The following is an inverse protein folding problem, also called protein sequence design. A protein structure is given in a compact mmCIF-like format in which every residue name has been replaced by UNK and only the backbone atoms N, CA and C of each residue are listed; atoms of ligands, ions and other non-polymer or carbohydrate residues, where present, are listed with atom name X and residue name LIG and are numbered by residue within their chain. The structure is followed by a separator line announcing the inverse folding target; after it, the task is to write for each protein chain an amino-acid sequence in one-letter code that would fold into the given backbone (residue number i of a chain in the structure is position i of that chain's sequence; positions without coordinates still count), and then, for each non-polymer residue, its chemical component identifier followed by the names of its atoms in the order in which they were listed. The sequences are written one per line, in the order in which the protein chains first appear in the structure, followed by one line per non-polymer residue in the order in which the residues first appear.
data_IF_613905684890
#
_entry.id   IF_613905684890
#
_cell.length_a   1.000
_cell.length_b   1.000
_cell.length_c   1.000
_cell.angle_alpha   90.00
_cell.angle_beta   90.00
_cell.angle_gamma   90.00
#
_symmetry.space_group_name_H-M   'P 1'
#
loop_
_entity.id
_entity.type
_entity.pdbx_description
1 polymer ?
#
# COMPACT_ATOMS: atom_id res chain seq x y z
N UNK A 1 -2.65 0.92 -0.36
CA UNK A 1 -0.91 2.15 -0.11
C UNK A 1 -1.16 1.96 1.40
N UNK A 2 0.27 1.84 2.02
CA UNK A 2 0.25 1.86 3.52
C UNK A 2 1.35 2.80 3.96
N UNK A 3 1.10 3.32 5.22
CA UNK A 3 2.14 3.92 5.62
C UNK A 3 2.91 3.38 6.63
N UNK A 4 3.64 2.96 6.62
CA UNK A 4 4.72 2.43 8.05
C UNK A 4 5.14 3.50 8.91
N UNK A 5 5.35 2.75 10.53
CA UNK A 5 5.66 4.34 11.41
C UNK A 5 6.25 4.77 11.01
N UNK A 6 7.60 4.53 10.33
CA UNK A 6 8.61 5.97 9.98
C UNK A 6 8.21 7.01 9.19
N UNK A 7 6.63 6.73 8.81
CA UNK A 7 6.52 7.69 7.69
C UNK A 7 6.52 7.33 6.11
N UNK A 8 7.33 6.17 5.83
CA UNK A 8 7.62 5.57 4.02
C UNK A 8 5.98 5.26 4.16
N UNK A 9 5.83 5.15 2.42
CA UNK A 9 4.90 5.04 1.74
C UNK A 9 5.05 3.39 1.17
N UNK A 10 4.31 2.18 1.34
CA UNK A 10 4.65 1.22 0.60
C UNK A 10 3.33 1.14 -0.54
N UNK A 11 4.07 0.48 -1.72
CA UNK A 11 2.59 0.51 -2.72
C UNK A 11 2.15 -1.02 -2.92
N UNK A 12 1.83 -1.91 -3.13
CA UNK A 12 1.24 -2.84 -3.39
C UNK A 12 -0.19 -3.02 -4.30
N UNK A 13 -0.27 -3.92 -4.85
CA UNK A 13 -1.75 -4.88 -5.41
C UNK A 13 -1.91 -6.13 -4.43
N UNK A 14 -3.52 -5.93 -4.39
CA UNK A 14 -4.06 -7.34 -3.43
C UNK A 14 -5.43 -7.13 -4.18
N UNK A 15 -5.87 -8.71 -3.56
CA UNK A 15 -7.66 -9.09 -4.16
C UNK A 15 -8.31 -8.54 -2.70
N UNK A 16 -7.48 -8.74 -1.90
CA UNK A 16 -7.59 -8.77 -0.21
C UNK A 16 -7.34 -7.58 0.01
N UNK A 17 -7.53 -6.37 0.75
CA UNK A 17 -6.54 -5.53 1.75
C UNK A 17 -6.52 -5.66 3.03
N UNK A 18 -7.92 -6.19 3.36
CA UNK A 18 -7.71 -6.05 4.89
C UNK A 18 -6.96 -7.45 5.15
N UNK A 19 -7.24 -8.84 4.42
CA UNK A 19 -6.24 -9.68 5.29
C UNK A 19 -4.76 -9.08 4.75
N UNK A 20 -4.70 -8.33 3.31
CA UNK A 20 -3.47 -8.01 3.68
C UNK A 20 -2.48 -6.86 4.27
N UNK A 21 -3.33 -5.94 4.69
CA UNK A 21 -2.83 -4.89 5.61
C UNK A 21 -2.49 -6.09 7.09
N UNK A 22 -3.38 -6.93 7.14
CA UNK A 22 -3.05 -7.84 8.70
C UNK A 22 -1.70 -8.79 8.31
N UNK A 23 -1.64 -9.19 6.97
CA UNK A 23 -0.36 -9.99 6.61
C UNK A 23 1.11 -9.01 6.91
N UNK A 24 1.00 -7.65 6.83
CA UNK A 24 1.84 -6.44 6.89
C UNK A 24 2.47 -6.04 8.01
N UNK A 25 1.12 -6.36 9.23
CA UNK A 25 1.05 -5.97 10.21
C UNK A 25 2.20 -7.41 11.62
N UNK A 26 1.91 -8.13 10.47
CA UNK A 26 2.32 -9.66 11.43
C UNK A 26 1.32 -10.86 11.72
N UNK A 27 0.31 -10.48 11.19
CA UNK A 27 -0.82 -11.49 11.10
C UNK A 27 -0.26 -12.56 10.39
N UNK A 28 0.47 -13.05 10.66
CA UNK A 28 0.64 -14.30 9.41
C UNK A 28 1.82 -14.63 8.69
N UNK A 29 2.31 -15.84 8.03
CA UNK A 29 4.13 -15.24 7.62
C UNK A 29 4.03 -14.76 6.03
N UNK A 30 2.99 -14.29 5.83
CA UNK A 30 2.90 -13.13 4.11
C UNK A 30 3.45 -11.96 4.28
N UNK A 31 3.94 -11.03 5.13
CA UNK A 31 3.88 -9.58 5.09
C UNK A 31 5.35 -9.71 3.98
N UNK A 32 5.32 -8.44 3.27
CA UNK A 32 6.59 -8.09 2.57
C UNK A 32 7.86 -7.84 3.35
N UNK A 33 9.43 -8.40 3.61
CA UNK A 33 10.02 -7.86 4.15
C UNK A 33 10.20 -6.71 4.39
N UNK A 34 9.87 -5.70 3.49
CA UNK A 34 10.17 -4.01 3.64
C UNK A 34 8.89 -4.05 5.06
N UNK A 35 7.90 -3.87 4.93
CA UNK A 35 7.09 -3.56 6.23
C UNK A 35 7.05 -4.57 7.17
N UNK A 36 7.96 -5.46 7.57
CA UNK A 36 8.12 -6.34 8.57
C UNK A 36 9.17 -5.37 10.04
N UNK A 37 9.69 -4.56 9.34
CA UNK A 37 11.25 -4.08 10.30
C UNK A 37 10.01 -2.42 10.67
N UNK A 38 9.06 -2.22 9.84
CA UNK A 38 8.50 -0.85 9.98
C UNK A 38 6.61 -0.98 10.52
N UNK A 39 6.51 -1.74 11.56
CA UNK A 39 5.27 -1.82 11.48
C UNK A 39 4.98 -1.07 12.77
N UNK A 40 3.48 -0.80 13.05
CA UNK A 40 2.41 -0.76 12.54
C UNK A 40 2.48 -0.31 11.50
N UNK A 41 1.67 -0.89 10.40
CA UNK A 41 1.50 -0.45 8.98
C UNK A 41 0.13 -0.03 8.69
N UNK A 42 -0.59 1.37 8.69
CA UNK A 42 -1.56 1.81 8.43
C UNK A 42 -2.31 1.50 6.77
N UNK A 43 -3.49 1.29 6.47
CA UNK A 43 -4.13 1.78 5.06
C UNK A 43 -3.83 2.84 5.06
N UNK A 44 -3.83 3.79 3.78
CA UNK A 44 -4.07 5.47 3.78
C UNK A 44 -4.64 5.58 2.35
N UNK A 45 -5.01 4.33 1.45
CA UNK A 45 -4.95 5.06 0.25
C UNK A 45 -5.78 3.41 -0.64
N UNK A 46 -6.84 3.43 -1.48
CA UNK A 46 -7.08 2.10 -1.75
C UNK A 46 -7.78 2.45 -3.18
N UNK A 47 -7.77 1.85 -4.00
CA UNK A 47 -8.57 1.71 -5.60
C UNK A 47 -8.67 0.90 -5.78
N UNK A 48 -9.94 0.54 -6.35
CA UNK A 48 -10.19 -0.76 -7.63
C UNK A 48 -9.67 -0.81 -8.93
N UNK A 49 -9.57 -1.59 -9.53
CA UNK A 49 -9.21 -1.47 -10.65
C UNK A 49 -9.69 -2.90 -11.36
N UNK A 50 -10.20 -2.70 -12.77
CA UNK A 50 -10.51 -3.73 -13.79
C UNK A 50 -10.25 -4.98 -13.91
N UNK A 51 -9.02 -4.88 -13.52
CA UNK A 51 -7.94 -6.47 -13.69
C UNK A 51 -6.67 -6.15 -12.97
N UNK A 52 -6.56 -7.38 -12.64
CA UNK A 52 -4.44 -7.32 -12.77
C UNK A 52 -3.75 -6.87 -13.02
N UNK A 53 -3.94 -6.83 -14.53
CA UNK A 53 -2.74 -5.80 -15.52
C UNK A 53 -3.11 -3.91 -15.37
N UNK A 54 -4.11 -3.94 -15.31
CA UNK A 54 -4.39 -2.26 -14.95
C UNK A 54 -4.35 -1.90 -13.39
N UNK A 55 -4.45 -3.21 -12.28
CA UNK A 55 -3.68 -2.71 -11.20
C UNK A 55 -2.18 -2.39 -11.01
N UNK A 56 -1.45 -3.56 -11.89
CA UNK A 56 -0.36 -3.34 -12.06
C UNK A 56 0.49 -2.17 -12.50
N UNK A 57 -0.54 -1.38 -13.89
CA UNK A 57 -0.11 -0.21 -14.59
C UNK A 57 0.15 0.73 -13.12
N UNK A 58 -1.45 0.28 -13.11
CA UNK A 58 -1.50 2.00 -11.59
C UNK A 58 -0.46 1.80 -10.84
N UNK A 59 0.03 0.84 -9.87
CA UNK A 59 0.93 0.68 -9.15
C UNK A 59 2.34 0.77 -9.49
N UNK A 60 2.54 0.84 -10.87
CA UNK A 60 4.08 1.37 -11.43
C UNK A 60 3.53 3.26 -11.92
N UNK A 61 2.46 2.97 -12.01
CA UNK A 61 2.55 4.90 -12.23
C UNK A 61 2.33 5.55 -10.62
N UNK A 62 1.98 4.94 -9.49
CA UNK A 62 2.29 5.33 -8.21
C UNK A 62 3.11 5.34 -7.80
N UNK A 63 4.17 4.25 -7.93
CA UNK A 63 5.36 4.02 -7.84
C UNK A 63 6.13 5.23 -8.31
N UNK A 64 6.28 5.68 -9.72
CA UNK A 64 7.17 6.64 -9.94
C UNK A 64 6.69 8.35 -9.79
N UNK A 65 5.33 8.11 -8.92
CA UNK A 65 4.50 9.53 -8.01
C UNK A 65 5.99 9.90 -7.03
N UNK A 66 6.72 11.45 -7.01
CA UNK A 66 7.22 12.01 -6.29
C UNK A 66 6.04 11.77 -5.06
N UNK A 67 6.78 12.07 -3.76
CA UNK A 67 6.49 12.37 -2.25
C UNK A 67 4.83 12.80 -1.96
N UNK A 68 5.17 14.13 -2.72
CA UNK A 68 3.86 14.83 -2.40
C UNK A 68 3.01 14.81 -2.91
N UNK A 69 2.81 13.92 -4.37
CA UNK A 69 1.51 14.00 -5.38
C UNK A 69 1.05 12.08 -4.35
N UNK A 70 1.89 11.31 -3.55
CA UNK A 70 1.75 10.30 -3.28
C UNK A 70 1.01 10.39 -2.22
N UNK A 71 0.85 11.43 -0.98
CA UNK A 71 0.77 12.15 -0.33
C UNK A 71 -0.50 12.70 -0.05
N UNK A 72 -1.07 13.35 -1.69
CA UNK A 72 -1.97 14.10 -1.96
C UNK A 72 -2.96 13.01 -2.37
N UNK A 73 -2.64 11.29 -2.66
CA UNK A 73 -3.57 10.75 -3.03
C UNK A 73 -4.18 9.98 -1.87
N UNK A 74 -3.52 9.83 -0.67
CA UNK A 74 -3.76 9.40 0.79
C UNK A 74 -4.72 10.52 1.50
N UNK A 75 -4.61 12.07 1.04
CA UNK A 75 -5.26 12.87 1.37
C UNK A 75 -6.84 12.72 1.02
N UNK A 76 -7.12 12.50 -0.53
CA UNK A 76 -8.47 12.17 -1.26
C UNK A 76 -9.47 11.39 -0.88
N UNK A 77 -9.02 10.69 -0.07
CA UNK A 77 -10.47 9.48 0.48
C UNK A 77 -10.20 8.90 2.01
N UNK A 78 -11.39 9.17 2.40
CA UNK A 78 -11.47 7.80 3.99
C UNK A 78 -12.02 6.86 3.58
#
# INVERSE_FOLDING_TARGET
MLRCADGSLYTGITTDVVRRTAEHNGDGPLGARYTRSRRPVQLVHVESAASRAAAARREAAIKQLDRARKLALCAATP
#
